data_IF_100795006550
#
_entry.id   IF_100795006550
#
_cell.length_a   1.000
_cell.length_b   1.000
_cell.length_c   1.000
_cell.angle_alpha   90.00
_cell.angle_beta   90.00
_cell.angle_gamma   90.00
#
_symmetry.space_group_name_H-M   'P 1'
#
loop_
_entity.id
_entity.type
_entity.pdbx_description
1 polymer ?
#
# COMPACT_ATOMS: atom_id res chain seq x y z
N UNK A 1 19.49 -16.49 1.11
CA UNK A 1 19.32 -15.37 2.46
C UNK A 1 20.57 -13.82 1.90
N UNK A 2 19.57 -13.19 1.99
CA UNK A 2 20.52 -12.01 1.61
C UNK A 2 21.30 -11.14 3.27
N UNK A 3 21.02 -11.63 4.20
CA UNK A 3 21.20 -10.71 5.12
C UNK A 3 19.95 -10.59 6.28
N UNK A 4 20.39 -9.69 7.55
CA UNK A 4 19.52 -8.95 8.17
C UNK A 4 19.64 -7.88 7.82
N UNK A 5 19.01 -6.49 7.94
CA UNK A 5 19.27 -4.99 7.69
C UNK A 5 18.41 -4.47 8.29
N UNK A 6 18.70 -3.46 9.07
CA UNK A 6 17.98 -2.67 10.32
C UNK A 6 18.64 -1.22 10.26
N UNK A 7 18.30 -0.14 10.98
CA UNK A 7 18.70 1.23 10.93
C UNK A 7 20.27 1.20 11.40
N UNK A 8 20.88 -0.28 12.71
CA UNK A 8 21.87 0.17 13.35
C UNK A 8 22.97 -0.98 12.82
N UNK A 9 22.48 -2.02 11.83
CA UNK A 9 23.13 -2.57 11.37
C UNK A 9 22.57 -3.39 9.93
N UNK A 10 23.81 -3.83 9.32
CA UNK A 10 23.57 -4.18 7.60
C UNK A 10 24.56 -5.13 7.30
N UNK A 11 23.96 -6.01 8.14
CA UNK A 11 25.02 -7.59 7.95
C UNK A 11 23.93 -7.85 6.65
N UNK A 12 24.60 -7.63 5.15
CA UNK A 12 24.20 -8.21 3.91
C UNK A 12 25.49 -8.02 3.01
N UNK A 13 25.44 -9.22 2.23
CA UNK A 13 26.48 -9.17 0.72
C UNK A 13 26.13 -8.55 -0.58
N UNK A 14 24.81 -7.69 -0.66
CA UNK A 14 24.43 -7.06 -1.78
C UNK A 14 24.40 -5.43 -1.17
N UNK A 15 24.10 -5.28 -2.56
CA UNK A 15 23.55 -3.50 -2.58
C UNK A 15 22.45 -3.34 -4.27
N UNK A 16 21.37 -1.91 -3.74
CA UNK A 16 21.67 -0.94 -2.84
C UNK A 16 21.07 -1.73 -1.37
N UNK A 17 21.33 -0.92 -0.54
CA UNK A 17 21.06 -0.86 0.78
C UNK A 17 19.93 0.07 1.16
N UNK A 18 18.85 -0.07 1.39
CA UNK A 18 17.77 1.24 1.30
C UNK A 18 18.12 1.73 2.48
N UNK A 19 17.52 3.03 2.82
CA UNK A 19 17.68 3.62 3.36
C UNK A 19 16.57 3.20 4.49
N UNK A 20 16.87 3.24 5.98
CA UNK A 20 16.06 2.95 7.22
C UNK A 20 15.72 4.01 7.84
N UNK A 21 14.21 3.77 8.14
CA UNK A 21 13.48 4.48 9.26
C UNK A 21 12.52 4.18 9.95
N UNK A 22 12.15 4.29 10.84
CA UNK A 22 11.59 3.94 12.81
C UNK A 22 10.38 3.60 12.01
N UNK A 23 9.26 4.65 11.29
CA UNK A 23 8.36 4.28 10.56
C UNK A 23 7.94 3.44 9.60
N UNK A 24 9.15 3.06 8.60
CA UNK A 24 9.40 2.06 7.79
C UNK A 24 8.58 0.69 7.89
N UNK A 25 8.55 0.20 7.07
CA UNK A 25 8.31 -1.23 6.94
C UNK A 25 8.65 -2.25 7.18
N UNK A 26 8.78 -3.16 8.31
CA UNK A 26 9.53 -4.63 8.25
C UNK A 26 9.30 -5.28 7.60
N UNK A 27 10.27 -6.36 6.46
CA UNK A 27 9.96 -7.06 6.00
C UNK A 27 10.81 -7.83 6.10
N UNK A 28 10.05 -9.48 6.03
CA UNK A 28 10.54 -10.85 5.75
C UNK A 28 10.64 -11.38 5.08
N UNK A 29 11.55 -12.02 4.31
CA UNK A 29 11.52 -12.50 2.98
C UNK A 29 12.14 -14.37 3.31
N UNK A 30 11.33 -15.18 2.58
CA UNK A 30 12.09 -16.56 2.64
C UNK A 30 13.21 -16.87 1.50
N UNK A 31 12.88 -15.52 0.38
CA UNK A 31 14.01 -15.46 -0.60
C UNK A 31 14.76 -14.12 -0.66
N UNK A 32 16.47 -14.48 -0.82
CA UNK A 32 17.40 -13.41 -0.84
C UNK A 32 17.08 -12.79 -1.86
N UNK A 33 16.95 -13.11 -3.33
CA UNK A 33 16.59 -12.57 -4.56
C UNK A 33 15.70 -11.95 -4.41
N UNK A 34 14.37 -12.56 -4.59
CA UNK A 34 12.75 -11.90 -4.17
C UNK A 34 12.83 -10.68 -3.77
N UNK A 35 13.90 -11.08 -2.30
CA UNK A 35 13.35 -9.82 -1.37
C UNK A 35 14.45 -8.76 -1.73
N UNK A 36 15.12 -8.43 -2.81
CA UNK A 36 15.59 -7.21 -4.01
C UNK A 36 14.91 -7.01 -4.60
N UNK A 37 14.45 -7.46 -5.05
CA UNK A 37 13.18 -7.40 -6.70
C UNK A 37 12.18 -6.49 -5.31
N UNK A 38 11.82 -6.95 -4.43
CA UNK A 38 10.45 -6.65 -3.82
C UNK A 38 11.31 -5.30 -3.18
N UNK A 39 12.33 -5.11 -2.74
CA UNK A 39 12.32 -3.61 -2.44
C UNK A 39 12.62 -3.12 -3.11
N UNK A 40 12.99 -3.09 -4.43
CA UNK A 40 13.32 -2.37 -5.33
C UNK A 40 11.98 -1.57 -6.26
N UNK A 41 10.78 -2.53 -6.19
CA UNK A 41 9.34 -2.28 -6.39
C UNK A 41 8.98 -1.30 -5.45
N UNK A 42 9.38 -1.73 -4.26
CA UNK A 42 8.84 -0.87 -2.78
C UNK A 42 9.58 0.28 -3.01
N UNK A 43 10.32 0.93 -2.95
CA UNK A 43 11.85 2.32 -2.59
C UNK A 43 11.04 3.19 -4.14
N UNK A 44 10.29 2.35 -5.39
CA UNK A 44 9.32 3.61 -6.25
C UNK A 44 8.68 3.73 -5.93
N UNK A 45 7.70 3.11 -4.98
CA UNK A 45 6.37 3.62 -4.36
C UNK A 45 6.55 4.72 -3.36
N UNK A 46 7.89 4.58 -2.98
CA UNK A 46 8.40 5.72 -1.82
C UNK A 46 8.45 4.74 -0.16
N UNK A 47 8.34 3.70 -0.44
CA UNK A 47 8.13 2.87 0.24
C UNK A 47 9.71 2.95 1.91
N UNK A 48 9.76 3.24 2.90
CA UNK A 48 10.77 2.99 3.45
C UNK A 48 10.71 1.77 4.20
N UNK A 49 11.90 1.27 4.93
CA UNK A 49 12.18 0.17 5.77
C UNK A 49 12.25 0.66 6.86
N UNK A 50 11.94 -0.19 7.89
CA UNK A 50 12.51 -0.02 9.69
C UNK A 50 13.56 -1.57 9.49
N UNK A 51 13.22 -2.28 9.30
CA UNK A 51 13.79 -3.45 8.91
C UNK A 51 13.73 -4.71 7.93
N UNK A 52 14.48 -5.49 6.95
CA UNK A 52 14.69 -6.32 6.51
C UNK A 52 15.32 -7.69 6.87
N UNK A 53 14.53 -8.86 7.27
CA UNK A 53 14.91 -10.10 7.63
C UNK A 53 15.25 -11.32 6.35
N UNK A 54 15.92 -11.68 5.99
CA UNK A 54 15.88 -12.77 5.02
C UNK A 54 16.34 -14.19 5.65
N UNK A 55 15.44 -14.77 5.78
CA UNK A 55 15.43 -16.25 6.65
C UNK A 55 15.81 -17.41 5.57
N UNK A 56 15.99 -16.73 4.23
CA UNK A 56 16.67 -18.43 3.31
C UNK A 56 15.29 -19.23 3.38
N UNK A 57 16.15 -20.22 3.22
CA UNK A 57 15.22 -21.64 3.46
C UNK A 57 14.44 -22.20 4.68
N UNK A 58 14.70 -20.90 5.38
CA UNK A 58 14.22 -21.27 6.88
C UNK A 58 14.68 -22.72 7.91
N UNK A 59 16.03 -22.98 7.21
CA UNK A 59 16.21 -24.32 8.01
C UNK A 59 16.21 -23.88 9.73
N UNK A 60 16.69 -23.11 10.41
CA UNK A 60 16.86 -22.68 12.01
C UNK A 60 16.04 -21.84 11.72
N UNK A 61 15.91 -20.83 11.48
CA UNK A 61 14.33 -19.50 11.58
C UNK A 61 13.70 -19.83 10.41
N UNK A 62 11.92 -19.69 10.37
CA UNK A 62 11.22 -19.21 9.61
C UNK A 62 10.39 -18.05 9.73
N UNK A 63 9.72 -17.23 8.56
CA UNK A 63 8.92 -16.13 9.26
C UNK A 63 7.75 -16.08 10.25
N UNK A 64 7.68 -17.30 10.64
CA UNK A 64 7.10 -17.57 11.79
C UNK A 64 7.76 -17.45 13.09
N UNK A 65 9.21 -17.47 12.58
CA UNK A 65 9.89 -17.39 14.46
C UNK A 65 10.31 -15.57 14.46
N UNK A 66 10.25 -14.81 13.21
CA UNK A 66 10.79 -13.58 13.27
C UNK A 66 9.65 -12.77 13.37
N UNK A 67 8.21 -13.04 13.39
CA UNK A 67 7.18 -12.86 13.92
C UNK A 67 7.00 -12.63 15.13
N UNK A 68 7.30 -14.31 15.48
CA UNK A 68 7.18 -14.54 17.00
C UNK A 68 8.48 -13.41 17.57
N UNK A 69 9.11 -13.33 17.59
CA UNK A 69 10.35 -12.20 17.87
C UNK A 69 9.79 -10.91 17.88
N UNK A 70 9.26 -10.25 16.56
CA UNK A 70 8.41 -9.10 16.66
C UNK A 70 7.21 -8.81 17.94
N UNK A 71 6.48 -10.17 18.20
CA UNK A 71 5.25 -9.88 18.77
C UNK A 71 5.64 -10.01 20.03
N UNK A 72 6.51 -10.56 20.70
CA UNK A 72 7.09 -10.93 21.71
C UNK A 72 7.75 -9.39 22.15
N UNK A 73 8.48 -8.64 21.75
CA UNK A 73 8.97 -8.05 21.68
C UNK A 73 8.40 -6.39 21.23
N UNK A 74 7.25 -6.20 21.15
CA UNK A 74 6.57 -5.38 20.17
C UNK A 74 6.60 -4.05 21.22
N UNK A 75 7.19 -2.70 20.73
CA UNK A 75 6.52 -1.51 21.44
C UNK A 75 5.73 -0.72 20.62
N UNK A 76 4.52 -0.44 21.07
CA UNK A 76 3.62 -0.26 20.15
C UNK A 76 3.98 1.79 19.75
N UNK A 77 4.91 2.11 20.23
CA UNK A 77 5.65 3.76 20.12
C UNK A 77 6.79 3.60 18.98
N UNK A 78 7.60 2.81 19.19
CA UNK A 78 8.71 2.85 18.69
C UNK A 78 8.90 1.31 17.26
N UNK A 79 8.05 1.01 16.95
CA UNK A 79 8.46 -0.31 16.12
C UNK A 79 7.32 -0.23 15.16
N UNK A 80 8.12 -0.85 13.96
CA UNK A 80 6.97 -0.69 13.03
C UNK A 80 5.69 -1.11 12.66
N UNK A 81 4.58 -0.28 12.60
CA UNK A 81 2.99 -1.06 12.37
C UNK A 81 2.86 -2.22 11.26
N UNK A 82 3.90 -1.96 10.14
CA UNK A 82 3.41 -2.39 8.98
C UNK A 82 4.52 -3.46 8.52
N UNK A 83 3.86 -5.14 8.49
CA UNK A 83 4.95 -5.75 8.19
C UNK A 83 4.73 -6.34 6.91
N UNK A 84 5.57 -6.52 5.90
CA UNK A 84 5.24 -6.94 4.79
C UNK A 84 5.83 -8.62 4.36
N UNK A 85 5.33 -9.75 4.44
CA UNK A 85 5.85 -10.97 4.32
C UNK A 85 5.73 -11.38 2.64
N UNK A 86 7.15 -12.33 2.43
CA UNK A 86 7.56 -12.96 1.41
C UNK A 86 7.93 -14.66 1.78
N UNK A 87 6.87 -15.31 1.46
CA UNK A 87 6.79 -16.88 2.21
C UNK A 87 6.56 -18.17 1.14
N UNK A 88 7.85 -18.67 1.30
CA UNK A 88 7.88 -20.03 0.62
C UNK A 88 7.31 -21.38 0.86
N UNK A 89 7.61 -21.27 2.58
CA UNK A 89 7.08 -22.33 3.36
C UNK A 89 6.91 -22.20 4.42
N UNK A 90 5.78 -22.48 4.86
CA UNK A 90 4.76 -22.06 6.70
C UNK A 90 4.93 -23.58 6.51
N UNK A 91 6.02 -23.63 7.98
CA UNK A 91 5.86 -24.67 8.65
C UNK A 91 5.84 -25.18 10.23
N UNK A 92 5.15 -24.09 10.82
CA UNK A 92 4.54 -23.97 12.17
C UNK A 92 2.99 -22.81 11.60
N UNK A 93 2.02 -23.27 11.29
CA UNK A 93 1.05 -22.90 10.43
C UNK A 93 0.77 -22.03 12.12
N UNK A 94 0.31 -22.92 13.17
CA UNK A 94 -0.54 -22.43 14.17
C UNK A 94 0.54 -21.23 15.47
N UNK A 95 1.71 -21.66 14.99
CA UNK A 95 2.57 -20.20 15.41
C UNK A 95 2.49 -19.39 14.74
N UNK A 96 2.75 -19.06 13.37
CA UNK A 96 2.01 -17.96 12.29
C UNK A 96 1.19 -17.15 12.62
N UNK A 97 0.20 -18.28 13.15
CA UNK A 97 -1.61 -17.42 13.42
C UNK A 97 -1.54 -16.85 14.29
N UNK A 98 -0.70 -17.36 15.04
CA UNK A 98 -0.99 -17.12 16.89
C UNK A 98 -0.54 -15.56 17.05
N UNK A 99 1.32 -15.47 16.43
CA UNK A 99 1.38 -14.30 16.32
C UNK A 99 1.24 -13.34 15.47
N UNK A 100 1.37 -13.42 14.25
CA UNK A 100 0.73 -12.34 13.10
C UNK A 100 -0.92 -12.11 14.05
N UNK A 101 -1.95 -12.52 13.97
CA UNK A 101 -3.09 -12.10 15.16
C UNK A 101 -3.10 -11.43 15.85
N UNK A 102 -1.76 -11.88 17.09
CA UNK A 102 -1.31 -10.78 17.91
C UNK A 102 -0.73 -9.75 17.69
N UNK A 103 0.21 -9.64 16.69
CA UNK A 103 0.65 -8.28 16.18
C UNK A 103 -0.54 -7.37 15.67
N UNK A 104 -1.64 -8.12 14.65
CA UNK A 104 -2.74 -7.12 14.91
C UNK A 104 -3.58 -6.76 15.46
N UNK A 105 -3.82 -7.80 16.40
CA UNK A 105 -4.86 -6.81 17.88
C UNK A 105 -3.79 -5.44 18.49
N UNK A 106 -2.30 -5.91 18.44
CA UNK A 106 -1.77 -4.46 18.60
C UNK A 106 -1.82 -3.63 17.54
N UNK A 107 -2.34 -3.59 16.68
CA UNK A 107 -2.14 -1.91 15.80
C UNK A 107 -1.42 -2.43 14.46
N UNK A 108 -1.06 -3.90 14.46
CA UNK A 108 -0.39 -3.93 12.96
C UNK A 108 -0.86 -4.23 12.04
N UNK A 109 -0.25 -4.23 10.64
CA UNK A 109 -0.96 -4.01 9.47
C UNK A 109 -0.01 -5.10 8.62
N UNK A 110 -0.51 -6.55 8.19
CA UNK A 110 -0.07 -7.44 7.50
C UNK A 110 -0.38 -7.74 6.30
N UNK A 111 0.51 -7.52 5.26
CA UNK A 111 0.51 -7.96 4.00
C UNK A 111 1.66 -9.16 3.31
N UNK A 112 1.21 -10.17 2.35
CA UNK A 112 1.77 -11.04 2.24
C UNK A 112 1.64 -11.71 1.26
N UNK A 113 2.68 -12.31 0.70
CA UNK A 113 2.81 -13.15 -0.34
C UNK A 113 3.19 -14.45 -0.32
N UNK A 114 2.27 -16.07 -0.40
CA UNK A 114 2.62 -17.07 -0.50
C UNK A 114 3.01 -17.47 -2.02
N UNK A 115 3.89 -17.80 -2.00
CA UNK A 115 4.62 -18.54 -3.65
C UNK A 115 4.28 -19.93 -3.48
N UNK A 116 4.32 -20.22 -4.94
CA UNK A 116 3.82 -21.85 -4.80
C UNK A 116 2.15 -22.00 -4.97
N UNK A 117 1.71 -21.12 -5.04
CA UNK A 117 -0.17 -21.42 -5.16
C UNK A 117 -1.19 -21.85 -6.24
N UNK A 118 -0.18 -22.06 -7.46
CA UNK A 118 -0.44 -23.04 -8.18
C UNK A 118 0.17 -24.43 -8.47
N UNK A 119 -0.35 -25.59 -9.37
CA UNK A 119 0.20 -26.71 -9.33
C UNK A 119 1.55 -26.69 -10.19
N UNK A 120 1.69 -26.01 -11.21
CA UNK A 120 2.90 -25.22 -11.71
C UNK A 120 4.16 -24.62 -10.99
N UNK A 121 3.55 -23.15 -10.01
CA UNK A 121 4.22 -22.90 -9.04
C UNK A 121 4.95 -23.52 -7.73
N UNK A 122 3.85 -25.13 -7.63
CA UNK A 122 4.21 -25.74 -6.08
C UNK A 122 5.40 -26.51 -6.72
N UNK A 123 5.02 -27.41 -7.79
CA UNK A 123 6.35 -27.61 -8.97
C UNK A 123 7.62 -27.20 -8.89
N UNK A 124 7.51 -25.62 -9.04
CA UNK A 124 8.96 -24.87 -9.03
C UNK A 124 9.55 -24.69 -7.84
N UNK A 125 8.85 -24.45 -6.87
CA UNK A 125 9.30 -24.11 -5.37
C UNK A 125 9.26 -25.52 -4.85
N UNK A 126 9.10 -26.33 -4.89
CA UNK A 126 9.28 -27.93 -4.35
C UNK A 126 10.92 -28.30 -5.35
N UNK A 127 11.19 -27.71 -6.31
CA UNK A 127 12.53 -28.25 -6.87
C UNK A 127 13.56 -27.09 -6.09
N UNK A 128 13.01 -26.00 -6.04
CA UNK A 128 13.89 -25.11 -5.69
C UNK A 128 14.27 -25.21 -4.13
N UNK A 129 13.51 -25.45 -3.32
CA UNK A 129 13.37 -25.65 -2.05
C UNK A 129 13.90 -26.62 -1.44
N UNK A 130 13.16 -28.01 -2.03
CA UNK A 130 12.79 -29.32 -1.58
C UNK A 130 11.93 -29.20 -0.55
N UNK A 131 10.81 -28.19 -1.00
CA UNK A 131 9.92 -28.31 0.19
C UNK A 131 7.92 -28.97 -0.29
N UNK A 132 8.15 -29.81 0.94
CA UNK A 132 6.09 -30.02 0.43
C UNK A 132 5.59 -28.78 -0.12
N UNK A 133 4.50 -28.30 -0.48
CA UNK A 133 4.22 -27.19 -1.05
C UNK A 133 2.85 -27.44 0.01
N UNK A 134 2.17 -26.48 0.89
CA UNK A 134 0.76 -26.36 1.44
C UNK A 134 -0.01 -26.45 0.64
N UNK A 135 -1.25 -27.26 1.24
CA UNK A 135 -2.21 -26.52 0.14
C UNK A 135 -3.09 -25.15 0.22
N UNK A 136 -3.24 -24.17 -1.15
CA UNK A 136 -3.50 -23.16 -1.21
C UNK A 136 -4.46 -22.52 -0.80
N UNK A 137 -5.56 -23.37 -0.49
CA UNK A 137 -6.69 -22.96 0.38
C UNK A 137 -6.73 -23.25 1.67
N UNK A 138 -5.63 -24.12 2.39
CA UNK A 138 -4.87 -23.96 3.83
C UNK A 138 -4.50 -22.65 3.98
N UNK A 139 -3.69 -22.23 3.17
CA UNK A 139 -3.03 -21.04 3.65
C UNK A 139 -3.50 -19.60 3.38
N UNK A 140 -4.89 -19.69 2.50
CA UNK A 140 -5.92 -18.42 2.01
C UNK A 140 -6.81 -18.72 3.43
N UNK A 141 -7.34 -19.84 4.20
CA UNK A 141 -8.39 -19.84 5.24
C UNK A 141 -6.96 -19.40 6.42
N UNK A 142 -6.21 -19.86 6.30
CA UNK A 142 -4.76 -19.57 7.51
C UNK A 142 -4.69 -17.88 7.79
N UNK A 143 -4.34 -17.46 6.47
CA UNK A 143 -3.86 -15.56 6.29
C UNK A 143 -5.53 -14.97 6.58
N UNK A 144 -6.85 -15.26 6.27
CA UNK A 144 -7.97 -14.79 6.16
C UNK A 144 -8.17 -14.89 7.93
N UNK A 145 -8.20 -15.79 8.67
CA UNK A 145 -8.17 -16.10 9.82
C UNK A 145 -7.29 -15.46 10.99
N UNK A 146 -5.54 -15.34 10.10
CA UNK A 146 -4.83 -14.33 10.91
C UNK A 146 -5.02 -12.73 11.17
N UNK A 147 -6.21 -12.46 9.87
CA UNK A 147 -6.23 -11.21 9.13
C UNK A 147 -4.95 -10.15 8.42
N UNK A 148 -4.12 -11.30 8.01
CA UNK A 148 -3.19 -10.69 6.74
C UNK A 148 -3.68 -11.08 5.43
N UNK A 149 -3.26 -9.56 5.07
CA UNK A 149 -4.00 -9.38 3.38
C UNK A 149 -2.63 -10.39 2.48
N UNK A 150 -3.56 -10.95 1.98
CA UNK A 150 -2.76 -11.58 0.83
C UNK A 150 -2.47 -11.16 -0.73
N UNK A 151 -1.70 -11.00 -0.68
CA UNK A 151 -1.09 -10.81 -2.34
C UNK A 151 -0.69 -11.79 -3.65
N UNK A 152 -0.87 -11.75 -4.44
CA UNK A 152 -0.69 -12.58 -5.52
C UNK A 152 0.96 -11.98 -6.70
N UNK A 153 1.10 -10.50 -6.21
CA UNK A 153 2.10 -10.27 -7.27
C UNK A 153 3.07 -8.72 -6.39
N UNK A 154 4.24 -9.09 -6.88
CA UNK A 154 5.24 -8.19 -6.11
C UNK A 154 4.32 -6.39 -6.05
N UNK A 155 3.86 -6.72 -6.92
CA UNK A 155 3.39 -5.08 -7.33
C UNK A 155 2.05 -4.62 -6.24
N UNK A 156 1.13 -6.12 -6.28
CA UNK A 156 -0.23 -6.11 -5.05
C UNK A 156 0.64 -5.81 -3.74
N UNK A 157 1.75 -6.56 -3.24
CA UNK A 157 2.43 -6.29 -2.04
C UNK A 157 2.85 -5.01 -1.78
N UNK A 158 3.36 -4.44 -2.69
CA UNK A 158 4.06 -3.00 -2.66
C UNK A 158 3.22 -2.10 -2.45
N UNK A 159 2.09 -2.60 -3.13
CA UNK A 159 1.00 -1.15 -3.35
C UNK A 159 -0.63 -1.64 -1.87
N UNK A 160 -0.46 -2.46 -1.36
CA UNK A 160 -0.55 -2.69 0.23
C UNK A 160 -0.50 -2.17 0.74
N UNK A 161 1.07 -2.30 0.95
CA UNK A 161 2.07 -1.80 1.86
C UNK A 161 2.12 -0.28 1.54
N UNK A 162 1.82 0.00 0.72
CA UNK A 162 2.08 1.53 0.55
C UNK A 162 0.58 2.26 1.12
N UNK A 163 -0.42 1.76 1.03
CA UNK A 163 -1.81 1.87 1.43
C UNK A 163 -1.92 1.82 2.99
N UNK A 164 -1.26 0.73 3.48
CA UNK A 164 -0.70 0.59 5.05
C UNK A 164 -0.40 2.07 5.70
N UNK A 165 0.57 2.70 4.86
CA UNK A 165 1.34 3.86 5.54
C UNK A 165 0.33 4.67 5.53
N UNK A 166 -1.03 5.18 5.03
CA UNK A 166 -1.85 5.94 4.94
C UNK A 166 -2.53 6.08 6.26
N UNK A 167 -3.66 6.52 6.59
CA UNK A 167 -4.58 7.46 7.25
C UNK A 167 -5.72 5.69 7.19
N UNK A 168 -6.26 5.60 8.32
CA UNK A 168 -7.40 4.32 8.12
C UNK A 168 -8.44 4.96 7.89
N UNK A 169 -9.31 4.35 6.99
CA UNK A 169 -10.34 4.59 6.35
C UNK A 169 -11.39 3.76 7.59
N UNK A 170 -12.47 5.15 7.88
CA UNK A 170 -13.67 4.70 8.63
C UNK A 170 -15.29 4.45 7.99
N UNK A 171 -14.84 4.72 6.96
CA UNK A 171 -16.18 4.63 6.00
C UNK A 171 -16.25 3.96 4.57
N UNK A 172 -17.00 3.75 3.75
CA UNK A 172 -16.67 3.41 2.34
C UNK A 172 -17.08 4.45 1.42
N UNK A 173 -17.64 5.39 1.65
CA UNK A 173 -18.00 6.72 0.24
C UNK A 173 -16.76 7.50 0.14
N UNK A 174 -16.67 6.99 -1.10
CA UNK A 174 -15.32 7.55 -1.74
C UNK A 174 -15.68 8.93 -2.96
N UNK A 175 -15.06 9.68 -2.49
CA UNK A 175 -14.77 10.97 -3.64
C UNK A 175 -13.50 10.69 -4.50
N UNK A 176 -14.09 11.12 -6.04
CA UNK A 176 -12.57 10.43 -6.87
C UNK A 176 -12.16 12.25 -7.07
N UNK A 177 -11.46 13.18 -7.89
CA UNK A 177 -10.68 13.90 -7.68
C UNK A 177 -9.70 13.60 -8.22
N UNK A 178 -9.99 14.12 -10.00
CA UNK A 178 -9.00 14.17 -10.94
C UNK A 178 -9.04 15.08 -12.12
N UNK A 179 -8.28 15.34 -12.97
CA UNK A 179 -8.11 15.66 -13.79
C UNK A 179 -7.95 15.29 -15.03
N UNK A 180 -8.34 14.23 -15.10
CA UNK A 180 -8.41 13.23 -16.19
C UNK A 180 -9.87 12.02 -15.91
N UNK A 181 -10.95 12.20 -17.07
CA UNK A 181 -12.00 11.54 -16.80
C UNK A 181 -11.65 10.13 -17.35
N UNK A 182 -11.06 9.80 -18.08
CA UNK A 182 -11.09 8.73 -18.65
C UNK A 182 -10.46 7.28 -16.92
N UNK A 183 -9.48 7.74 -16.51
CA UNK A 183 -8.73 7.33 -15.29
C UNK A 183 -9.86 7.52 -14.15
N UNK A 184 -10.63 8.30 -14.25
CA UNK A 184 -11.80 8.17 -13.07
C UNK A 184 -12.86 7.49 -13.40
N UNK A 185 -13.43 6.69 -14.51
CA UNK A 185 -14.34 6.01 -15.07
C UNK A 185 -13.87 4.32 -14.64
N UNK A 186 -12.54 4.37 -15.08
CA UNK A 186 -12.02 2.79 -14.75
C UNK A 186 -11.82 2.86 -13.20
N UNK A 187 -11.46 3.76 -12.44
CA UNK A 187 -11.24 3.67 -10.90
C UNK A 187 -12.86 3.78 -10.47
N UNK A 188 -13.60 4.57 -10.67
CA UNK A 188 -15.44 4.45 -10.27
C UNK A 188 -15.80 2.89 -10.40
N UNK A 189 -15.72 2.42 -11.52
CA UNK A 189 -15.97 0.97 -11.61
C UNK A 189 -15.10 -0.35 -11.20
N UNK A 190 -13.95 0.03 -10.62
CA UNK A 190 -12.87 -0.47 -9.46
C UNK A 190 -13.86 -0.46 -7.96
N UNK A 191 -13.89 0.74 -7.79
CA UNK A 191 -13.81 0.65 -6.29
C UNK A 191 -15.57 0.44 -6.10
N UNK A 192 -16.58 0.40 -6.78
CA UNK A 192 -17.81 -0.28 -7.05
C UNK A 192 -18.12 -1.70 -7.23
N UNK A 193 -16.86 -2.69 -8.08
CA UNK A 193 -16.96 -3.90 -7.67
C UNK A 193 -15.89 -4.30 -6.35
N UNK A 194 -15.11 -3.45 -6.17
CA UNK A 194 -14.50 -3.62 -4.61
C UNK A 194 -14.99 -3.40 -3.34
N UNK A 195 -16.96 -2.92 -3.80
CA UNK A 195 -17.34 -3.09 -2.17
C UNK A 195 -17.05 -1.53 -1.52
N UNK A 196 -16.72 -0.23 -2.33
CA UNK A 196 -16.82 1.35 -2.01
C UNK A 196 -17.81 1.39 -2.38
N UNK A 197 -18.28 2.95 -2.36
CA UNK A 197 -19.23 3.46 -3.00
C UNK A 197 -18.78 4.83 -3.60
N UNK A 198 -19.36 5.07 -4.49
CA UNK A 198 -18.87 6.12 -5.03
C UNK A 198 -20.49 7.09 -5.14
N UNK A 199 -20.87 8.20 -3.99
CA UNK A 199 -21.78 8.84 -3.97
C UNK A 199 -21.76 9.82 -4.73
N UNK A 200 -23.03 10.02 -5.53
CA UNK A 200 -23.45 11.13 -6.04
C UNK A 200 -23.19 12.49 -5.28
N UNK A 201 -22.38 13.87 -5.84
CA UNK A 201 -22.17 14.95 -5.32
C UNK A 201 -23.28 15.95 -5.97
N UNK A 202 -23.79 16.27 -5.24
CA UNK A 202 -25.59 17.33 -5.83
C UNK A 202 -25.42 18.27 -4.41
N UNK A 203 -26.89 19.49 -5.57
CA UNK A 203 -27.34 20.42 -4.54
C UNK A 203 -26.14 21.63 -4.32
N UNK A 204 -26.83 22.11 -3.35
CA UNK A 204 -26.34 23.43 -3.16
C UNK A 204 -24.83 23.63 -3.35
N UNK A 205 -23.69 22.19 -2.34
CA UNK A 205 -22.79 22.60 -2.38
C UNK A 205 -21.77 22.39 -3.54
N UNK A 206 -22.04 21.34 -4.45
CA UNK A 206 -21.57 20.93 -5.36
C UNK A 206 -21.82 22.05 -6.86
N UNK A 207 -22.82 23.22 -6.02
CA UNK A 207 -22.77 24.37 -6.93
C UNK A 207 -21.87 25.04 -6.65
N UNK A 208 -21.60 25.36 -5.33
CA UNK A 208 -20.87 26.30 -4.80
C UNK A 208 -19.37 25.61 -5.41
N UNK A 209 -19.03 24.85 -5.11
CA UNK A 209 -18.32 24.17 -5.57
C UNK A 209 -17.55 24.24 -7.13
N UNK A 210 -18.85 23.72 -8.08
CA UNK A 210 -18.88 23.90 -9.67
C UNK A 210 -18.15 25.55 -9.93
N UNK A 211 -18.85 26.49 -9.01
CA UNK A 211 -18.08 28.16 -9.15
C UNK A 211 -17.43 28.51 -8.72
N UNK A 212 -16.22 27.79 -8.36
CA UNK A 212 -14.80 27.97 -7.61
C UNK A 212 -13.74 27.33 -9.00
N UNK A 213 -14.57 26.25 -9.76
CA UNK A 213 -13.18 25.36 -10.65
C UNK A 213 -14.02 26.51 -12.36
N UNK A 214 -12.55 25.66 -12.61
CA UNK A 214 -12.72 26.09 -14.52
C UNK A 214 -14.41 25.71 -15.25
N UNK A 215 -14.65 26.51 -16.18
CA UNK A 215 -15.91 26.20 -16.83
C UNK A 215 -15.78 24.91 -17.35
N UNK A 216 -16.56 23.89 -17.31
CA UNK A 216 -16.26 22.96 -18.09
C UNK A 216 -15.79 21.78 -17.13
N UNK A 217 -15.42 22.08 -15.70
CA UNK A 217 -15.13 21.14 -14.80
C UNK A 217 -16.85 20.03 -14.08
N UNK A 218 -16.55 19.54 -14.06
CA UNK A 218 -17.77 18.16 -13.42
C UNK A 218 -17.71 18.28 -11.89
N UNK A 219 -18.57 17.88 -10.96
CA UNK A 219 -18.49 17.93 -9.30
C UNK A 219 -19.23 16.82 -8.88
N UNK A 220 -20.19 16.04 -9.63
CA UNK A 220 -21.27 14.96 -9.63
C UNK A 220 -20.54 13.65 -9.23
N UNK A 221 -19.28 13.74 -8.84
CA UNK A 221 -18.45 12.62 -8.29
C UNK A 221 -18.14 11.60 -9.82
N UNK A 222 -17.32 11.33 -10.38
CA UNK A 222 -16.12 12.07 -9.93
C UNK A 222 -15.57 13.50 -10.39
N UNK A 223 -15.29 14.09 -9.59
CA UNK A 223 -14.27 15.89 -9.50
C UNK A 223 -13.65 15.77 -10.29
N UNK A 224 -14.25 16.23 -11.85
CA UNK A 224 -13.28 16.30 -12.63
C UNK A 224 -12.84 17.70 -13.19
N UNK A 225 -11.39 18.23 -12.05
CA UNK A 225 -11.25 19.81 -12.90
C UNK A 225 -10.51 19.62 -13.88
N UNK A 226 -10.85 19.09 -14.82
CA UNK A 226 -10.43 19.28 -16.28
C UNK A 226 -8.36 19.18 -16.30
N UNK A 227 -8.01 18.71 -17.35
CA UNK A 227 -6.91 19.34 -17.79
C UNK A 227 -5.81 20.67 -17.55
N UNK A 228 -6.49 22.17 -17.08
CA UNK A 228 -6.11 23.01 -16.74
C UNK A 228 -6.44 23.35 -15.56
N UNK A 229 -6.85 22.09 -14.87
CA UNK A 229 -7.07 22.93 -13.49
C UNK A 229 -5.62 23.06 -12.59
N UNK A 230 -5.49 23.73 -11.86
CA UNK A 230 -4.52 24.26 -11.36
C UNK A 230 -4.24 24.17 -9.87
N UNK A 231 -3.09 23.72 -9.23
CA UNK A 231 -3.52 23.23 -7.85
C UNK A 231 -4.05 24.07 -6.61
N UNK A 232 -4.33 25.46 -7.36
CA UNK A 232 -5.52 25.34 -6.25
C UNK A 232 -6.94 25.13 -6.32
N UNK A 233 -7.49 24.51 -7.30
CA UNK A 233 -8.48 23.90 -7.88
C UNK A 233 -8.53 22.51 -7.40
N UNK A 234 -7.14 21.89 -7.54
CA UNK A 234 -7.15 20.52 -6.13
C UNK A 234 -7.21 20.60 -5.48
N UNK A 235 -6.71 21.65 -4.37
CA UNK A 235 -6.99 22.29 -3.24
C UNK A 235 -8.33 22.47 -2.87
N UNK A 236 -9.12 23.47 -3.35
CA UNK A 236 -10.33 23.62 -3.55
C UNK A 236 -11.47 22.15 -3.32
N UNK A 237 -11.01 21.42 -4.39
CA UNK A 237 -11.89 20.00 -4.43
C UNK A 237 -11.57 19.24 -3.54
N UNK A 238 -10.16 19.35 -3.22
CA UNK A 238 -10.37 18.63 -1.99
C UNK A 238 -10.33 18.61 -0.73
N UNK A 239 -10.71 20.09 -0.34
CA UNK A 239 -10.94 21.24 0.87
C UNK A 239 -12.61 20.52 1.14
N UNK A 240 -13.28 20.92 -0.20
CA UNK A 240 -14.86 20.57 0.02
C UNK A 240 -14.99 19.45 0.01
N UNK A 241 -14.53 18.13 -0.31
CA UNK A 241 -14.67 17.05 0.25
C UNK A 241 -14.25 16.63 1.65
N UNK A 242 -13.25 17.04 2.45
CA UNK A 242 -13.23 17.06 3.56
C UNK A 242 -13.93 17.43 4.48
N UNK A 243 -14.69 19.34 4.12
CA UNK A 243 -15.22 19.78 5.18
C UNK A 243 -16.55 19.87 4.59
N UNK A 244 -17.19 20.12 3.37
CA UNK A 244 -18.73 20.34 3.28
C UNK A 244 -19.68 18.89 3.04
N UNK A 245 -18.72 18.22 2.14
CA UNK A 245 -19.47 16.67 2.04
C UNK A 245 -19.60 15.56 3.12
N UNK A 246 -20.63 15.50 3.74
CA UNK A 246 -20.48 14.95 4.58
C UNK A 246 -20.99 13.32 4.16
N UNK A 247 -21.12 13.20 3.36
CA UNK A 247 -21.14 11.29 2.87
C UNK A 247 -20.24 11.22 2.02
N UNK A 248 -18.53 11.77 2.28
CA UNK A 248 -17.33 11.57 1.70
C UNK A 248 -16.29 10.99 3.09
N UNK A 249 -16.19 9.80 3.01
CA UNK A 249 -15.70 9.02 4.23
C UNK A 249 -13.85 8.68 4.05
N UNK A 250 -13.46 8.82 2.36
CA UNK A 250 -12.27 9.02 1.44
C UNK A 250 -12.43 9.62 0.34
N UNK A 251 -11.18 10.37 0.04
CA UNK A 251 -10.57 10.35 -1.45
C UNK A 251 -9.51 9.83 -2.04
N UNK A 252 -9.97 9.82 -3.59
CA UNK A 252 -8.67 9.07 -4.22
C UNK A 252 -8.72 10.14 -5.74
N UNK A 253 -7.46 11.00 -5.31
CA UNK A 253 -6.93 11.83 -6.48
C UNK A 253 -5.82 11.33 -7.35
N UNK A 254 -6.23 11.49 -8.40
CA UNK A 254 -5.80 10.81 -10.13
C UNK A 254 -5.38 12.24 -10.04
N UNK A 255 -3.62 12.00 -10.48
CA UNK A 255 -2.83 13.33 -11.10
C UNK A 255 -1.95 12.90 -11.85
N UNK A 256 -1.82 13.38 -12.67
CA UNK A 256 -0.42 12.97 -13.80
C UNK A 256 0.01 13.88 -14.01
N UNK A 257 1.06 13.62 -15.25
CA UNK A 257 1.61 14.60 -16.18
C UNK A 257 0.52 14.20 -17.58
N UNK A 258 0.13 15.63 -18.36
CA UNK A 258 -0.79 15.40 -19.05
C UNK A 258 0.64 15.98 -20.70
N UNK A 259 1.42 15.38 -20.22
CA UNK A 259 3.42 16.00 -21.19
C UNK A 259 3.90 16.63 -20.80
N UNK A 260 3.97 17.55 -21.19
CA UNK A 260 5.06 18.94 -21.28
C UNK A 260 5.07 19.94 -19.90
N UNK A 261 4.17 19.53 -18.92
CA UNK A 261 3.92 20.53 -18.24
C UNK A 261 4.47 19.58 -16.95
N UNK A 262 5.52 20.69 -15.43
CA UNK A 262 5.78 20.36 -14.36
C UNK A 262 4.46 20.26 -13.41
N UNK A 263 4.74 19.32 -12.57
CA UNK A 263 3.42 19.46 -11.58
C UNK A 263 3.85 19.60 -10.39
N UNK A 264 5.25 20.06 -9.81
CA UNK A 264 5.60 19.76 -8.86
C UNK A 264 4.58 20.51 -7.87
N UNK A 265 4.61 22.11 -8.17
CA UNK A 265 3.47 22.55 -7.04
C UNK A 265 2.27 21.81 -6.67
N UNK A 266 1.35 21.12 -8.10
CA UNK A 266 0.44 20.52 -7.67
C UNK A 266 0.89 19.06 -6.52
N UNK A 267 1.76 18.30 -6.80
CA UNK A 267 2.12 17.44 -5.65
C UNK A 267 2.40 18.03 -4.50
N UNK A 268 3.13 18.97 -4.20
CA UNK A 268 3.15 19.80 -3.10
C UNK A 268 1.79 20.14 -2.49
N UNK A 269 0.96 20.26 -3.24
CA UNK A 269 -0.34 21.05 -2.84
C UNK A 269 -1.35 19.13 -2.21
N UNK A 270 -1.27 18.54 -2.91
CA UNK A 270 -1.45 16.54 -2.48
C UNK A 270 -0.82 16.52 -1.12
N UNK A 271 0.50 16.42 -1.47
CA UNK A 271 1.02 16.40 -0.02
C UNK A 271 0.89 17.16 1.03
N UNK A 272 0.66 18.28 1.12
CA UNK A 272 0.57 19.24 2.08
C UNK A 272 -1.13 18.66 2.69
N UNK A 273 -2.02 18.49 1.47
CA UNK A 273 -2.92 17.95 2.27
C UNK A 273 -3.34 16.69 2.34
N UNK A 274 -2.51 15.97 1.90
CA UNK A 274 -2.92 14.15 2.45
C UNK A 274 -2.19 14.28 4.19
N UNK A 275 -0.97 15.41 4.75
CA UNK A 275 -1.19 15.96 6.10
C UNK A 275 -2.03 16.20 6.64
N UNK A 276 -2.90 17.39 6.28
CA UNK A 276 -3.63 18.45 6.84
C UNK A 276 -5.29 17.76 7.17
N UNK A 277 -5.76 16.96 5.94
CA UNK A 277 -6.80 16.07 6.12
C UNK A 277 -6.95 15.76 7.01
N UNK A 278 -8.36 15.20 7.58
CA UNK A 278 -8.89 14.38 8.50
C UNK A 278 -9.25 13.18 7.65
N UNK A 279 -9.66 12.77 6.33
CA UNK A 279 -10.14 11.91 5.51
C UNK A 279 -9.29 11.97 5.22
N UNK A 280 -8.86 10.15 5.12
CA UNK A 280 -7.58 9.60 4.06
C UNK A 280 -7.98 9.93 3.00
N UNK A 281 -6.48 10.69 1.68
CA UNK A 281 -6.55 10.52 0.73
C UNK A 281 -5.49 9.44 -0.01
N UNK A 282 -5.94 8.84 -0.75
CA UNK A 282 -5.23 7.96 -1.50
C UNK A 282 -4.89 8.02 -3.19
N UNK A 283 -3.47 8.54 -3.34
CA UNK A 283 -3.19 9.35 -4.37
C UNK A 283 -2.73 8.26 -5.83
N UNK A 284 -3.33 8.47 -6.76
CA UNK A 284 -3.27 7.82 -7.95
C UNK A 284 -2.18 8.03 -8.75
N UNK A 285 -1.25 7.87 -9.13
CA UNK A 285 0.13 8.99 -9.52
C UNK A 285 0.64 8.16 -11.14
N UNK A 286 0.47 8.79 -11.92
CA UNK A 286 1.59 7.41 -13.45
C UNK A 286 3.00 7.54 -12.85
N UNK A 287 3.45 6.41 -12.75
CA UNK A 287 4.37 5.69 -12.94
C UNK A 287 5.98 6.72 -12.99
N UNK A 288 6.52 6.31 -13.44
CA UNK A 288 7.73 6.68 -14.05
C UNK A 288 8.32 7.78 -14.55
N UNK A 289 7.27 8.59 -15.36
CA UNK A 289 7.36 10.10 -15.85
C UNK A 289 7.61 10.91 -14.98
N UNK A 290 7.30 10.61 -13.70
CA UNK A 290 7.35 11.34 -12.85
C UNK A 290 8.34 11.30 -11.61
N UNK A 291 8.89 10.25 -12.08
CA UNK A 291 9.74 10.01 -10.90
C UNK A 291 10.94 10.72 -11.41
N UNK A 292 11.41 12.11 -11.04
CA UNK A 292 12.45 12.87 -11.50
C UNK A 292 13.58 12.44 -9.99
N UNK A 293 14.73 13.53 -10.21
CA UNK A 293 15.68 13.02 -9.14
C UNK A 293 15.40 13.73 -7.81
N UNK A 294 13.90 13.23 -7.74
CA UNK A 294 13.61 13.88 -5.75
C UNK A 294 13.64 13.35 -4.97
#
# INVERSE_FOLDING_TARGET
CIGLMNMNYHGVFTQPIPEFHPDGVDFISSSGGTALFIIESALTKGLRFSSVWSVGNSKQNGVEDILEYMDRNFDPVLDSKIKMLYIEQIKQPDKLLYHASSLIRKGCKIAAIKAGSTESGKRAASSHTGAIASSDSAVEALFRKAGIVRCFSREELTTVASIFTLKDVKGKNCAIVTHAGGPAVMLADALSKGRLNVPSLEGPIADELKSKLYPGAAVGNPIDIIGTGTPEHLATAIDFCENRFDNVDLMMVIFGSPGLVKLYDTYEVLHKKMEECKKPIFPILPSIVTAGPE
#
